data_IF_728477762166
#
_entry.id   IF_728477762166
#
_cell.length_a   1.000
_cell.length_b   1.000
_cell.length_c   1.000
_cell.angle_alpha   90.00
_cell.angle_beta   90.00
_cell.angle_gamma   90.00
#
_symmetry.space_group_name_H-M   'P 1'
#
loop_
_entity.id
_entity.type
_entity.pdbx_description
1 polymer ?
#
# COMPACT_ATOMS: atom_id res chain seq x y z
N UNK A 1 -10.94 -16.61 -11.95
CA UNK A 1 -10.92 -15.35 -11.18
C UNK A 1 -10.00 -15.74 -10.18
N UNK A 2 -8.74 -15.43 -10.67
CA UNK A 2 -7.23 -15.61 -9.79
C UNK A 2 -6.85 -14.37 -8.71
N UNK A 3 -6.80 -14.56 -7.09
CA UNK A 3 -6.31 -13.96 -6.49
C UNK A 3 -4.81 -13.94 -6.99
N UNK A 4 -4.21 -13.57 -7.62
CA UNK A 4 -2.75 -13.21 -7.83
C UNK A 4 -2.67 -12.14 -7.04
N UNK A 5 -1.73 -12.21 -5.97
CA UNK A 5 -0.43 -11.80 -5.65
C UNK A 5 -0.18 -10.63 -6.43
N UNK A 6 -0.50 -9.21 -5.76
CA UNK A 6 0.10 -8.57 -5.54
C UNK A 6 1.32 -8.39 -5.30
N UNK A 7 2.17 -9.17 -6.08
CA UNK A 7 3.41 -9.21 -5.62
C UNK A 7 4.29 -7.55 -5.44
N UNK A 8 4.68 -7.55 -4.32
CA UNK A 8 5.06 -6.32 -3.44
C UNK A 8 6.39 -6.51 -4.75
N UNK A 9 6.52 -6.46 -5.64
CA UNK A 9 7.96 -6.46 -6.48
C UNK A 9 8.52 -5.10 -6.45
N UNK A 10 7.90 -4.12 -5.42
CA UNK A 10 8.43 -2.83 -5.50
C UNK A 10 9.65 -2.93 -4.76
N UNK A 11 10.03 -3.70 -3.76
CA UNK A 11 11.29 -3.60 -2.88
C UNK A 11 12.99 -4.25 -4.13
N UNK A 12 12.59 -4.62 -5.06
CA UNK A 12 13.83 -4.68 -5.78
C UNK A 12 14.34 -4.03 -6.86
N UNK A 13 13.55 -2.95 -6.72
CA UNK A 13 13.83 -1.94 -8.40
C UNK A 13 13.86 -0.47 -8.15
N UNK A 14 13.24 -0.25 -6.81
CA UNK A 14 13.52 1.22 -6.13
C UNK A 14 14.08 1.61 -5.07
N UNK A 15 14.92 2.30 -5.20
CA UNK A 15 16.11 2.90 -3.72
C UNK A 15 15.36 3.88 -2.92
N UNK A 16 14.62 3.26 -2.21
CA UNK A 16 13.85 3.66 -1.03
C UNK A 16 12.90 3.23 0.16
N UNK A 17 12.03 2.78 -0.66
CA UNK A 17 11.05 1.93 0.32
C UNK A 17 11.39 0.39 0.62
N UNK A 18 11.39 0.42 2.19
CA UNK A 18 11.58 -0.82 2.99
C UNK A 18 10.26 -1.46 3.36
N UNK A 19 10.38 -2.67 3.33
CA UNK A 19 9.29 -3.30 3.96
C UNK A 19 8.97 -2.70 5.40
N UNK A 20 10.09 -1.96 5.91
CA UNK A 20 9.41 -1.28 7.43
C UNK A 20 8.55 0.02 6.84
N UNK A 21 8.94 1.01 5.80
CA UNK A 21 8.17 2.00 5.24
C UNK A 21 6.41 1.21 5.07
N UNK A 22 6.41 0.06 4.33
CA UNK A 22 5.42 -0.10 3.88
C UNK A 22 4.11 -0.75 5.13
N UNK A 23 5.12 -1.49 6.45
CA UNK A 23 4.34 -1.73 7.65
C UNK A 23 4.01 -0.67 8.31
N UNK A 24 4.75 0.44 8.76
CA UNK A 24 4.66 1.63 9.52
C UNK A 24 3.63 2.57 8.72
N UNK A 25 3.44 2.79 7.36
CA UNK A 25 2.62 3.28 6.73
C UNK A 25 1.10 2.27 7.03
N UNK A 26 0.77 1.23 6.63
CA UNK A 26 -0.35 0.21 7.16
C UNK A 26 -0.95 0.11 8.47
N UNK A 27 0.14 0.59 10.15
CA UNK A 27 0.24 -0.25 11.03
C UNK A 27 0.58 0.73 12.02
N UNK A 28 0.87 2.27 11.81
CA UNK A 28 1.40 3.32 12.52
C UNK A 28 2.20 2.85 13.52
N UNK A 29 3.17 1.64 13.07
CA UNK A 29 3.58 0.96 13.91
C UNK A 29 4.94 0.58 13.74
N UNK A 30 6.37 0.78 13.84
CA UNK A 30 7.42 0.84 13.26
C UNK A 30 7.77 -0.74 13.58
N UNK A 31 7.36 -1.42 14.88
CA UNK A 31 8.13 -2.52 15.80
C UNK A 31 6.92 -3.79 14.58
N UNK A 32 7.00 -4.99 14.89
CA UNK A 32 6.42 -5.99 15.14
C UNK A 32 5.92 -6.42 16.57
N UNK A 33 4.44 -6.80 16.45
CA UNK A 33 4.41 -7.28 17.36
C UNK A 33 4.94 -8.31 18.45
N UNK A 34 5.04 -8.65 19.57
CA UNK A 34 5.99 -9.54 20.46
C UNK A 34 5.51 -10.57 20.04
N UNK A 35 4.39 -11.38 19.77
CA UNK A 35 4.01 -12.44 19.56
C UNK A 35 4.02 -12.87 18.20
N UNK A 36 4.16 -12.02 17.07
CA UNK A 36 4.14 -11.86 15.83
C UNK A 36 2.31 -11.36 15.28
N UNK A 37 2.50 -11.18 13.88
CA UNK A 37 1.19 -10.99 13.40
C UNK A 37 0.33 -12.28 13.31
N UNK A 38 1.11 -13.33 13.25
CA UNK A 38 0.46 -14.61 13.31
C UNK A 38 -0.78 -14.42 14.52
N UNK A 39 -0.59 -14.11 15.61
CA UNK A 39 -1.25 -14.42 17.36
C UNK A 39 -2.43 -12.91 16.84
N UNK A 40 -2.22 -12.13 16.28
CA UNK A 40 -3.41 -11.17 16.19
C UNK A 40 -3.70 -10.50 14.92
N UNK A 41 -3.96 -9.25 14.89
CA UNK A 41 -4.33 -8.54 13.86
C UNK A 41 -3.10 -8.71 12.17
N UNK A 42 -3.60 -8.95 11.48
CA UNK A 42 -2.75 -9.53 9.94
C UNK A 42 -2.40 -8.34 9.13
N UNK A 43 -1.55 -7.74 8.74
CA UNK A 43 -1.29 -6.74 7.59
C UNK A 43 -1.70 -7.36 6.46
N UNK A 44 -3.11 -6.35 5.92
CA UNK A 44 -3.76 -6.95 5.01
C UNK A 44 -3.75 -5.79 3.64
N UNK A 45 -3.63 -5.59 2.49
CA UNK A 45 -3.67 -5.12 1.24
C UNK A 45 -4.97 -5.53 0.76
N UNK A 46 -5.59 -4.17 0.38
CA UNK A 46 -6.91 -4.18 -0.40
C UNK A 46 -6.89 -3.58 -1.76
N UNK A 47 -7.53 -3.94 -2.75
CA UNK A 47 -8.02 -2.97 -3.74
C UNK A 47 -9.10 -1.76 -3.58
N UNK A 48 -9.11 -0.93 -4.01
CA UNK A 48 -10.10 -0.19 -4.42
C UNK A 48 -9.92 0.64 -5.13
N UNK A 49 -11.46 0.50 -6.41
CA UNK A 49 -11.24 1.50 -7.53
C UNK A 49 -11.51 3.06 -7.60
N UNK A 50 -10.98 3.38 -8.43
CA UNK A 50 -10.60 4.85 -8.01
C UNK A 50 -11.93 5.57 -9.00
N UNK A 51 -12.46 6.41 -8.22
CA UNK A 51 -13.73 7.59 -8.38
C UNK A 51 -13.00 8.72 -9.21
N UNK A 52 -14.19 9.48 -9.80
CA UNK A 52 -14.07 10.77 -10.58
C UNK A 52 -13.24 11.98 -9.12
N UNK A 53 -12.92 11.72 -8.39
CA UNK A 53 -12.85 12.71 -7.06
C UNK A 53 -11.53 12.18 -6.61
N UNK A 54 -11.13 10.75 -6.87
CA UNK A 54 -10.18 10.64 -5.71
C UNK A 54 -8.65 10.27 -6.33
N UNK A 55 -7.75 10.59 -5.42
CA UNK A 55 -6.21 10.65 -5.98
C UNK A 55 -5.87 8.90 -6.12
N UNK A 56 -4.81 8.81 -7.02
CA UNK A 56 -3.75 7.73 -7.33
C UNK A 56 -2.77 7.28 -6.19
N UNK A 57 -2.91 7.91 -4.87
CA UNK A 57 -2.42 8.19 -3.70
C UNK A 57 -2.68 6.79 -2.66
N UNK A 58 -1.77 5.58 -2.73
CA UNK A 58 -2.33 4.47 -1.92
C UNK A 58 -2.74 5.32 -0.42
N UNK A 59 -3.57 4.54 0.35
CA UNK A 59 -4.46 4.84 1.55
C UNK A 59 -3.92 3.81 2.79
N UNK A 60 -4.19 4.22 3.66
CA UNK A 60 -3.99 3.15 4.66
C UNK A 60 -5.48 2.98 5.95
N UNK A 61 -5.69 2.63 6.28
CA UNK A 61 -6.76 2.24 7.60
C UNK A 61 -6.11 1.84 8.78
N UNK A 62 -5.09 2.09 9.70
CA UNK A 62 -3.98 1.81 10.64
C UNK A 62 -4.75 1.16 11.67
N UNK A 63 -5.95 1.28 12.00
CA UNK A 63 -6.61 0.82 13.24
C UNK A 63 -6.78 -0.59 12.97
N UNK A 64 -6.72 -1.02 11.73
CA UNK A 64 -6.97 -2.75 10.79
C UNK A 64 -5.87 -2.69 10.35
N UNK A 65 -4.93 -2.37 10.50
CA UNK A 65 -3.71 -2.73 9.53
C UNK A 65 -3.80 -3.12 8.12
N UNK A 66 -4.50 -2.27 7.24
CA UNK A 66 -5.14 -2.58 6.03
C UNK A 66 -4.25 -1.03 5.04
N UNK A 67 -3.55 -1.37 4.22
CA UNK A 67 -3.74 -0.75 3.11
C UNK A 67 -4.55 -0.78 2.04
N UNK A 68 -4.87 0.14 1.38
CA UNK A 68 -5.59 0.43 0.19
C UNK A 68 -4.92 0.94 -1.16
N UNK A 69 -4.94 0.21 -1.89
CA UNK A 69 -4.63 0.34 -3.35
C UNK A 69 -5.03 0.51 -4.66
N UNK A 70 -5.24 1.68 -5.28
CA UNK A 70 -6.07 1.92 -6.20
C UNK A 70 -5.86 1.16 -7.59
N UNK A 71 -7.68 0.72 -7.47
CA UNK A 71 -6.81 0.02 -9.28
C UNK A 71 -8.43 0.25 -10.00
N UNK A 72 -7.93 0.49 -11.39
CA UNK A 72 -8.67 1.36 -12.73
C UNK A 72 -10.27 0.83 -12.23
N UNK A 73 -11.04 1.99 -12.85
CA UNK A 73 -12.36 1.57 -13.15
C UNK A 73 -12.76 1.41 -14.55
N UNK A 74 -14.15 1.13 -14.35
CA UNK A 74 -14.25 1.04 -15.84
C UNK A 74 -14.12 2.37 -16.85
N UNK A 75 -14.12 3.76 -16.22
CA UNK A 75 -13.88 4.96 -16.68
C UNK A 75 -12.66 5.59 -16.64
N UNK A 76 -11.97 5.06 -15.86
CA UNK A 76 -10.81 5.94 -15.57
C UNK A 76 -9.38 4.90 -15.33
N UNK A 77 -8.62 4.75 -16.21
CA UNK A 77 -7.04 4.29 -15.94
C UNK A 77 -6.41 4.40 -15.62
N UNK A 78 -5.34 3.78 -14.74
CA UNK A 78 -4.37 4.26 -14.13
C UNK A 78 -3.25 4.87 -14.39
N UNK A 79 -2.25 5.77 -13.97
CA UNK A 79 -1.44 6.38 -14.97
C UNK A 79 -0.14 5.39 -15.04
N UNK A 80 0.50 5.60 -16.33
CA UNK A 80 1.67 4.66 -16.58
C UNK A 80 2.79 4.02 -15.09
N UNK A 81 3.27 3.32 -15.51
CA UNK A 81 3.95 2.52 -14.24
C UNK A 81 4.53 3.64 -13.57
N UNK A 82 5.70 4.19 -13.88
CA UNK A 82 6.39 4.49 -13.33
C UNK A 82 6.10 6.08 -12.72
N UNK A 83 5.23 6.74 -12.80
CA UNK A 83 3.65 7.29 -12.52
C UNK A 83 3.57 7.05 -11.32
N UNK A 84 2.56 5.78 -11.12
CA UNK A 84 2.16 5.23 -10.22
C UNK A 84 2.94 5.07 -9.17
N UNK A 85 4.04 4.18 -9.73
CA UNK A 85 4.93 3.83 -8.48
C UNK A 85 5.44 5.24 -7.69
N UNK A 86 5.95 6.37 -8.48
CA UNK A 86 6.32 7.55 -7.81
C UNK A 86 5.09 8.12 -7.03
N UNK A 87 4.31 7.86 -6.76
CA UNK A 87 2.68 8.59 -5.88
C UNK A 87 2.71 7.50 -4.55
N UNK A 88 2.73 5.86 -5.07
CA UNK A 88 3.15 5.24 -3.67
C UNK A 88 4.46 5.53 -2.83
N UNK A 89 5.51 5.60 -3.62
CA UNK A 89 6.94 6.58 -3.22
C UNK A 89 6.32 7.63 -2.52
N UNK A 90 6.10 8.34 -2.93
CA UNK A 90 5.68 9.60 -2.18
C UNK A 90 5.15 9.73 -0.97
N UNK A 91 3.90 8.20 -1.12
CA UNK A 91 2.51 8.09 0.34
C UNK A 91 3.82 7.54 1.06
N UNK A 92 4.47 6.43 0.90
CA UNK A 92 5.37 5.35 1.83
C UNK A 92 6.59 5.70 2.10
N UNK A 93 7.28 7.17 1.93
CA UNK A 93 8.22 7.61 2.41
C UNK A 93 7.46 8.83 3.40
N UNK A 94 6.63 9.19 3.23
CA UNK A 94 5.62 10.24 3.90
C UNK A 94 5.59 9.88 5.53
N UNK A 95 6.17 10.13 6.08
CA UNK A 95 6.19 9.64 7.89
C UNK A 95 5.05 10.56 8.33
N UNK A 96 4.62 11.30 7.53
CA UNK A 96 4.02 12.20 8.83
C UNK A 96 2.10 12.32 7.73
N UNK A 97 1.97 11.13 7.46
CA UNK A 97 0.95 10.41 7.71
C UNK A 97 0.35 9.46 8.67
#
# INVERSE_FOLDING_TARGET
MNDKCINFHLAGHRSGISLNNIQQFATCDEEVPLLGYESGVKPSATSHEVGKSKSFIPTANTCCCRLLLPTPSLEIALPDKETLLQLYDMALLNAYF
#
